data_IF_322539733919
#
_entry.id   IF_322539733919
#
_cell.length_a   1.000
_cell.length_b   1.000
_cell.length_c   1.000
_cell.angle_alpha   90.00
_cell.angle_beta   90.00
_cell.angle_gamma   90.00
#
_symmetry.space_group_name_H-M   'P 1'
#
loop_
_entity.id
_entity.type
_entity.pdbx_description
1 polymer ?
#
# COMPACT_ATOMS: atom_id res chain seq x y z
N UNK A 1 -10.28 -10.49 10.89
CA UNK A 1 -9.14 -9.71 11.35
C UNK A 1 -9.93 -7.76 11.01
N UNK A 2 -10.51 -7.31 11.53
CA UNK A 2 -10.68 -5.76 11.07
C UNK A 2 -10.01 -5.11 11.11
N UNK A 3 -9.70 -4.34 9.79
CA UNK A 3 -9.00 -3.08 9.49
C UNK A 3 -9.14 -2.19 8.29
N UNK A 4 -8.52 -1.31 8.09
CA UNK A 4 -8.99 0.23 7.50
C UNK A 4 -8.43 -0.77 5.86
N UNK A 5 -9.55 -0.21 4.90
CA UNK A 5 -9.39 -0.16 3.94
C UNK A 5 -8.40 1.23 3.45
N UNK A 6 -8.06 0.10 2.32
CA UNK A 6 -6.34 1.51 2.19
C UNK A 6 -6.70 2.57 1.60
N UNK A 7 -6.11 3.78 1.56
CA UNK A 7 -6.27 4.87 1.32
C UNK A 7 -5.85 4.99 -0.19
N UNK A 8 -6.35 5.17 -1.52
CA UNK A 8 -5.82 5.13 -2.75
C UNK A 8 -6.04 5.98 -3.32
N UNK A 9 -6.67 7.78 -3.09
CA UNK A 9 -6.48 8.77 -3.86
C UNK A 9 -4.86 9.22 -3.28
N UNK A 10 -4.59 10.11 -4.67
CA UNK A 10 -3.34 10.55 -4.70
C UNK A 10 -1.95 9.15 -4.77
N UNK A 11 -2.45 7.63 -4.85
CA UNK A 11 -1.73 6.58 -5.48
C UNK A 11 -1.27 6.83 -6.59
N UNK A 12 0.03 6.43 -6.85
CA UNK A 12 0.45 5.73 -8.13
C UNK A 12 -0.33 4.97 -9.14
N UNK A 13 -0.97 5.74 -10.55
CA UNK A 13 -1.37 4.99 -10.99
C UNK A 13 -1.36 3.58 -11.46
N UNK A 14 0.12 3.27 -11.54
CA UNK A 14 0.58 2.14 -12.39
C UNK A 14 1.03 1.10 -11.25
N UNK A 15 0.54 1.60 -9.81
CA UNK A 15 0.39 0.29 -8.79
C UNK A 15 -0.54 0.01 -8.44
N UNK A 16 -1.99 1.33 -9.13
CA UNK A 16 -3.49 0.76 -8.13
C UNK A 16 -3.27 0.08 -9.69
N UNK A 17 -3.02 0.01 -11.11
CA UNK A 17 -3.45 -1.15 -11.76
C UNK A 17 -2.85 -2.30 -11.60
N UNK A 18 -1.43 -2.22 -11.44
CA UNK A 18 -0.84 -3.62 -10.99
C UNK A 18 -1.52 -4.53 -9.99
N UNK A 19 -2.02 -3.62 -8.98
CA UNK A 19 -3.02 -4.07 -7.58
C UNK A 19 -4.00 -4.92 -8.26
N UNK A 20 -5.32 -4.16 -8.85
CA UNK A 20 -6.44 -4.89 -9.59
C UNK A 20 -6.03 -6.02 -10.63
N UNK A 21 -4.84 -5.71 -11.69
CA UNK A 21 -4.74 -6.90 -12.36
C UNK A 21 -4.29 -8.04 -11.40
N UNK A 22 -3.59 -7.70 -10.21
CA UNK A 22 -3.18 -8.99 -9.26
C UNK A 22 -4.57 -9.79 -8.40
N UNK A 23 -5.28 -8.57 -8.03
CA UNK A 23 -7.09 -8.82 -7.94
C UNK A 23 -7.25 -10.28 -8.71
N UNK A 24 -7.56 -9.51 -10.12
CA UNK A 24 -8.03 -10.19 -11.20
C UNK A 24 -7.38 -11.74 -11.45
N UNK A 25 -6.23 -11.72 -11.35
CA UNK A 25 -5.62 -13.10 -11.61
C UNK A 25 -5.50 -13.87 -10.53
N UNK A 26 -5.78 -13.46 -9.39
CA UNK A 26 -5.87 -14.28 -7.88
C UNK A 26 -3.78 -13.87 -7.41
N UNK A 27 -2.91 -13.39 -7.83
CA UNK A 27 -1.97 -13.06 -7.44
C UNK A 27 -2.07 -12.33 -6.20
N UNK A 28 -2.87 -11.71 -5.85
CA UNK A 28 -3.72 -11.03 -4.60
C UNK A 28 -5.08 -11.14 -4.50
N UNK A 29 -4.98 -11.62 -2.88
CA UNK A 29 -5.99 -12.84 -2.79
C UNK A 29 -6.99 -11.79 -1.89
N UNK A 30 -8.12 -11.51 -1.99
CA UNK A 30 -8.96 -10.57 -1.36
C UNK A 30 -10.32 -10.62 -1.99
N UNK A 31 -11.66 -11.84 -1.84
CA UNK A 31 -12.56 -12.07 -2.46
C UNK A 31 -13.26 -10.45 -2.72
N UNK A 32 -13.98 -9.97 -1.65
CA UNK A 32 -14.21 -8.93 -2.30
C UNK A 32 -13.88 -8.25 -3.72
N UNK A 33 -12.66 -7.75 -3.57
CA UNK A 33 -11.78 -7.08 -5.01
C UNK A 33 -11.18 -7.57 -5.82
N UNK A 34 -11.27 -9.26 -5.71
CA UNK A 34 -11.32 -10.49 -6.82
C UNK A 34 -13.02 -10.51 -7.12
N UNK A 35 -13.98 -10.11 -6.69
CA UNK A 35 -15.35 -10.19 -7.93
C UNK A 35 -15.57 -8.40 -8.45
N UNK A 36 -14.90 -7.42 -7.38
CA UNK A 36 -14.76 -6.56 -8.31
C UNK A 36 -13.94 -6.33 -9.78
N UNK A 37 -12.51 -6.79 -9.65
CA UNK A 37 -11.60 -6.51 -10.43
C UNK A 37 -12.30 -7.83 -11.57
N UNK A 38 -12.95 -8.86 -11.84
CA UNK A 38 -13.00 -9.83 -12.75
C UNK A 38 -13.92 -9.42 -13.51
N UNK A 39 -14.48 -8.42 -13.48
CA UNK A 39 -15.52 -7.65 -14.64
C UNK A 39 -14.72 -6.44 -15.22
N UNK A 40 -13.53 -6.27 -14.77
CA UNK A 40 -13.05 -4.91 -15.27
C UNK A 40 -11.94 -5.38 -16.37
N UNK A 41 -12.31 -5.18 -17.44
CA UNK A 41 -11.05 -4.76 -18.82
C UNK A 41 -10.00 -4.21 -18.41
N UNK A 42 -8.66 -4.17 -19.08
CA UNK A 42 -7.61 -3.62 -18.92
C UNK A 42 -7.80 -2.16 -19.12
N UNK A 43 -8.81 -1.75 -20.19
CA UNK A 43 -8.94 0.22 -20.04
C UNK A 43 -9.35 0.25 -18.97
N UNK A 44 -10.87 -0.38 -18.32
CA UNK A 44 -11.39 -0.03 -17.14
C UNK A 44 -10.03 0.29 -15.55
N UNK A 45 -9.51 -0.91 -15.84
CA UNK A 45 -8.28 -0.65 -15.18
C UNK A 45 -7.19 0.05 -15.15
N UNK A 46 -6.75 0.97 -16.37
CA UNK A 46 -6.16 1.85 -16.62
C UNK A 46 -6.72 3.26 -16.58
N UNK A 47 -8.14 3.29 -16.61
CA UNK A 47 -8.54 4.74 -16.52
C UNK A 47 -9.49 5.17 -15.02
N UNK A 48 -9.36 3.86 -14.15
CA UNK A 48 -9.86 3.61 -12.69
C UNK A 48 -8.01 4.03 -11.72
N UNK A 49 -7.56 3.41 -12.14
CA UNK A 49 -5.98 3.83 -11.85
C UNK A 49 -5.45 5.39 -11.86
N UNK A 50 -5.65 5.91 -12.96
CA UNK A 50 -5.75 7.23 -13.78
C UNK A 50 -6.56 8.11 -12.73
N UNK A 51 -7.93 7.65 -12.39
CA UNK A 51 -8.39 8.27 -11.58
C UNK A 51 -8.69 8.68 -10.52
N UNK A 52 -7.93 7.57 -9.67
CA UNK A 52 -7.39 7.70 -8.25
C UNK A 52 -6.08 8.20 -7.65
N UNK A 53 -5.75 8.21 -9.26
CA UNK A 53 -3.95 8.83 -8.74
C UNK A 53 -4.14 10.39 -8.93
N UNK A 54 -5.39 11.14 -9.78
CA UNK A 54 -5.26 12.68 -9.51
C UNK A 54 -6.15 12.97 -8.67
N UNK A 55 -7.04 12.01 -7.54
CA UNK A 55 -7.94 12.54 -6.87
C UNK A 55 -7.61 12.95 -5.55
N UNK A 56 -7.27 13.88 -4.84
CA UNK A 56 -7.48 14.49 -3.72
C UNK A 56 -5.99 15.34 -3.59
N UNK A 57 -5.26 15.96 -5.39
CA UNK A 57 -4.74 16.75 -5.48
C UNK A 57 -3.03 16.44 -5.59
N UNK A 58 -2.46 17.82 -5.37
CA UNK A 58 -1.23 17.66 -5.74
C UNK A 58 -0.48 17.93 -4.03
N UNK A 59 0.18 16.92 -3.58
CA UNK A 59 0.32 17.08 -2.27
C UNK A 59 2.50 17.04 -2.09
N UNK A 60 3.08 17.50 -2.45
CA UNK A 60 4.62 17.17 -2.27
C UNK A 60 5.26 17.04 -1.12
N UNK A 61 5.87 16.41 -0.76
CA UNK A 61 6.77 15.58 0.68
C UNK A 61 7.91 16.38 0.38
N UNK A 62 8.31 16.60 1.63
CA UNK A 62 10.61 16.44 1.34
C UNK A 62 10.98 14.85 0.92
N UNK A 63 11.92 15.06 0.69
CA UNK A 63 12.78 14.08 0.05
C UNK A 63 13.15 13.15 1.98
N UNK A 64 13.34 13.86 2.74
CA UNK A 64 13.16 12.83 3.97
C UNK A 64 12.16 12.85 5.04
N UNK A 65 12.21 11.39 5.65
CA UNK A 65 10.69 10.83 6.08
C UNK A 65 10.24 12.67 7.23
N UNK A 66 9.14 12.98 7.57
CA UNK A 66 8.65 13.81 8.69
C UNK A 66 8.94 13.59 9.82
N UNK A 67 9.54 12.32 10.03
CA UNK A 67 10.18 12.10 11.33
C UNK A 67 10.68 11.19 11.51
N UNK A 68 12.23 10.73 12.40
CA UNK A 68 13.30 9.49 12.05
C UNK A 68 12.65 8.33 13.00
N UNK A 69 12.64 7.26 12.65
CA UNK A 69 12.29 6.48 13.46
C UNK A 69 13.40 6.39 14.78
N UNK A 70 12.94 5.46 15.32
CA UNK A 70 13.68 5.05 16.85
C UNK A 70 14.76 3.99 15.83
N UNK A 71 15.56 3.60 17.28
CA UNK A 71 16.70 2.78 16.92
C UNK A 71 16.04 1.30 16.73
N UNK A 72 15.32 0.93 17.19
CA UNK A 72 14.70 -0.27 16.67
C UNK A 72 13.94 -0.59 15.27
N UNK A 73 13.29 0.30 15.14
CA UNK A 73 12.43 0.56 13.69
C UNK A 73 13.96 0.47 12.92
N UNK A 74 14.79 1.75 13.14
CA UNK A 74 15.86 2.08 12.29
C UNK A 74 16.43 1.06 11.59
N UNK A 75 16.97 -0.18 12.19
CA UNK A 75 17.70 -1.36 12.45
C UNK A 75 16.92 -1.96 11.80
N UNK A 76 15.72 -2.40 12.00
CA UNK A 76 14.49 -3.22 10.84
C UNK A 76 14.35 -2.70 9.43
N UNK A 77 14.32 -1.39 9.40
CA UNK A 77 14.43 -0.88 7.80
C UNK A 77 15.49 -1.21 7.06
N UNK A 78 16.74 -1.27 7.81
CA UNK A 78 18.15 -1.70 7.40
C UNK A 78 17.86 -2.65 7.17
N UNK A 79 17.59 -3.53 8.27
CA UNK A 79 17.86 -5.25 7.71
C UNK A 79 17.20 -5.89 6.64
N UNK A 80 16.21 -4.99 6.09
CA UNK A 80 15.30 -5.15 5.03
C UNK A 80 15.71 -4.26 3.40
N UNK A 81 16.16 -3.12 3.64
CA UNK A 81 17.21 -2.15 2.80
C UNK A 81 15.58 -1.77 2.12
N UNK A 82 14.60 -1.58 3.07
CA UNK A 82 13.62 -0.66 2.42
C UNK A 82 12.71 0.11 1.76
N UNK A 83 13.99 1.22 2.34
CA UNK A 83 14.39 2.50 1.59
C UNK A 83 15.04 2.89 0.56
N UNK A 84 15.46 1.42 -0.51
CA UNK A 84 15.90 1.35 -1.30
C UNK A 84 14.89 1.26 -2.55
N UNK A 85 13.68 0.75 -2.31
CA UNK A 85 12.70 0.31 -3.31
C UNK A 85 11.72 1.31 -2.97
N UNK A 86 11.06 1.67 -1.55
CA UNK A 86 10.04 2.52 -1.64
C UNK A 86 10.60 3.87 -1.00
N UNK A 87 11.96 4.48 -1.51
CA UNK A 87 11.78 5.81 -1.41
C UNK A 87 12.47 6.04 0.31
N UNK A 88 12.82 6.78 0.35
CA UNK A 88 13.95 7.28 1.88
C UNK A 88 12.46 8.13 2.72
N UNK A 89 11.28 8.51 2.01
CA UNK A 89 10.33 9.24 2.66
C UNK A 89 9.30 8.18 2.37
N UNK A 90 9.23 7.17 2.20
CA UNK A 90 8.08 5.96 1.70
C UNK A 90 7.06 6.95 0.44
N UNK A 91 7.27 8.06 0.55
CA UNK A 91 6.29 8.46 -0.89
C UNK A 91 7.05 8.76 -2.76
N UNK A 92 8.36 8.10 -2.37
CA UNK A 92 8.66 7.96 -3.92
C UNK A 92 9.05 7.25 -4.39
N UNK A 93 8.89 6.06 -4.41
CA UNK A 93 9.74 4.95 -4.91
C UNK A 93 10.46 4.90 -6.20
N UNK A 94 10.93 4.03 -6.27
CA UNK A 94 12.34 4.03 -7.41
C UNK A 94 11.39 3.89 -8.64
N UNK A 95 10.79 3.17 -8.72
CA UNK A 95 9.76 2.96 -9.63
C UNK A 95 7.81 3.23 -9.42
N UNK A 96 7.16 3.70 -10.48
CA UNK A 96 5.72 3.95 -9.75
C UNK A 96 4.44 2.80 -10.04
N UNK A 97 5.38 1.18 -10.20
CA UNK A 97 4.49 0.20 -10.07
C UNK A 97 4.25 -0.14 -8.17
N UNK A 98 5.73 0.72 -7.70
CA UNK A 98 5.52 0.80 -6.26
C UNK A 98 4.98 1.27 -5.51
N UNK A 99 4.00 1.22 -4.49
CA UNK A 99 3.13 1.79 -3.41
C UNK A 99 3.98 2.95 -3.11
N UNK A 100 2.64 4.41 -3.09
CA UNK A 100 3.46 5.01 -1.58
C UNK A 100 3.03 4.79 -0.53
N UNK A 101 3.66 4.48 0.79
CA UNK A 101 3.36 3.96 2.07
C UNK A 101 3.41 4.68 3.13
N UNK A 102 3.74 6.04 3.08
CA UNK A 102 3.98 7.05 3.95
C UNK A 102 2.42 7.20 4.58
N UNK A 103 2.14 7.32 5.13
CA UNK A 103 1.13 8.10 6.03
C UNK A 103 -0.58 7.01 5.78
N UNK A 104 0.10 5.87 5.18
CA UNK A 104 -0.97 4.80 4.98
C UNK A 104 -1.55 4.28 6.56
N UNK A 105 -2.93 4.13 6.45
CA UNK A 105 -3.22 3.52 7.87
C UNK A 105 -2.76 2.06 8.62
N UNK A 106 -2.08 2.17 9.56
CA UNK A 106 -1.09 1.28 9.75
C UNK A 106 -1.59 -0.12 9.87
N UNK A 107 -2.48 -0.08 10.22
CA UNK A 107 -3.44 -1.65 10.31
C UNK A 107 -3.58 -2.56 9.01
N UNK A 108 -3.52 -1.72 7.98
CA UNK A 108 -4.12 -1.75 6.47
C UNK A 108 -2.23 -2.14 6.06
N UNK A 109 -1.29 -1.23 6.52
CA UNK A 109 0.03 -1.60 6.42
C UNK A 109 0.61 -3.31 6.85
N UNK A 110 -0.11 -3.51 8.30
CA UNK A 110 0.54 -4.07 8.69
C UNK A 110 -0.01 -5.68 8.46
N UNK A 111 -1.48 -5.89 7.41
CA UNK A 111 -1.92 -6.74 7.10
C UNK A 111 -1.64 -7.10 6.19
N UNK A 112 -1.15 -5.64 4.83
CA UNK A 112 -0.54 -6.20 3.55
C UNK A 112 0.82 -7.08 4.11
N UNK A 113 1.24 -6.96 5.10
CA UNK A 113 3.09 -7.57 5.42
C UNK A 113 2.55 -8.74 5.67
N UNK A 114 2.20 -9.12 6.39
CA UNK A 114 1.50 -10.44 6.77
C UNK A 114 0.99 -11.25 5.52
N UNK A 115 0.13 -10.65 4.70
CA UNK A 115 -0.09 -11.52 3.38
C UNK A 115 0.59 -11.60 2.39
N UNK A 116 1.82 -11.01 2.69
CA UNK A 116 3.18 -11.26 1.58
C UNK A 116 3.91 -12.72 2.44
N UNK A 117 3.38 -13.05 3.54
CA UNK A 117 4.45 -14.13 4.26
C UNK A 117 3.50 -15.36 4.67
N UNK A 118 1.97 -15.06 3.63
CA UNK A 118 0.91 -16.52 3.31
C UNK A 118 0.70 -16.85 1.77
N UNK A 119 1.58 -17.87 2.23
CA UNK A 119 1.95 -18.77 0.77
C UNK A 119 0.75 -19.37 0.47
N UNK A 120 -0.23 -20.32 1.34
CA UNK A 120 -0.98 -21.02 0.93
C UNK A 120 -2.50 -20.92 1.15
N UNK A 121 -3.16 -19.86 1.44
CA UNK A 121 -4.58 -19.16 1.79
C UNK A 121 -5.12 -18.90 0.50
N UNK A 122 -6.14 -19.90 0.11
CA UNK A 122 -7.13 -19.52 -1.19
C UNK A 122 -7.62 -17.59 -1.49
N UNK A 123 -7.88 -18.01 0.33
CA UNK A 123 -8.73 -16.28 0.06
C UNK A 123 -8.15 -15.15 0.44
N UNK A 124 -7.08 -15.24 1.50
CA UNK A 124 -6.61 -14.53 1.58
C UNK A 124 -4.72 -14.34 1.17
N UNK A 125 -3.96 -13.19 0.89
CA UNK A 125 -2.54 -13.27 0.63
C UNK A 125 -2.23 -12.51 -0.71
N UNK A 126 -0.81 -12.69 -0.92
CA UNK A 126 -0.03 -11.69 -2.02
C UNK A 126 1.21 -12.33 -2.51
N UNK A 127 0.78 -12.46 -3.82
CA UNK A 127 2.07 -13.45 -4.18
C UNK A 127 3.32 -12.91 -5.05
N UNK A 128 3.82 -11.62 -4.25
CA UNK A 128 5.01 -11.19 -4.55
C UNK A 128 6.30 -11.71 -3.79
N UNK A 129 6.79 -12.46 -4.90
CA UNK A 129 8.18 -12.92 -4.46
C UNK A 129 9.57 -11.82 -3.66
N UNK A 130 9.54 -10.78 -3.99
CA UNK A 130 10.57 -9.53 -3.48
C UNK A 130 10.28 -8.93 -2.26
N UNK A 131 8.25 -8.72 -2.58
CA UNK A 131 7.75 -8.34 -0.53
C UNK A 131 7.53 -10.00 0.49
N UNK A 132 7.34 -10.82 -0.44
CA UNK A 132 7.64 -11.81 0.49
C UNK A 132 8.64 -12.15 0.90
N UNK A 133 10.28 -12.45 0.65
CA UNK A 133 11.10 -12.26 0.44
C UNK A 133 11.82 -11.05 1.64
N UNK A 134 11.48 -10.23 2.33
CA UNK A 134 11.27 -8.72 2.42
C UNK A 134 10.87 -8.85 3.66
N UNK A 135 9.26 -9.43 3.91
CA UNK A 135 8.23 -9.75 4.88
C UNK A 135 8.57 -10.48 5.51
N UNK A 136 9.27 -12.08 4.97
CA UNK A 136 9.76 -13.17 5.73
C UNK A 136 10.58 -13.57 6.43
N UNK A 137 11.84 -12.21 6.40
CA UNK A 137 12.85 -11.90 7.45
C UNK A 137 12.48 -11.19 8.86
N UNK A 138 10.82 -11.02 9.08
CA UNK A 138 10.33 -10.38 9.99
C UNK A 138 9.70 -11.61 11.03
N UNK A 139 9.10 -11.46 12.58
CA UNK A 139 8.09 -11.54 13.31
C UNK A 139 6.99 -10.74 13.12
N UNK A 140 5.92 -11.04 13.56
CA UNK A 140 4.61 -10.56 13.20
C UNK A 140 4.47 -8.97 14.22
N UNK A 141 5.26 -9.09 15.47
CA UNK A 141 5.47 -7.82 16.07
C UNK A 141 6.88 -6.69 15.30
N UNK A 142 7.17 -7.14 15.06
CA UNK A 142 8.16 -6.62 14.19
C UNK A 142 8.00 -6.24 12.83
N UNK A 143 6.71 -6.97 12.10
CA UNK A 143 5.88 -6.22 11.26
C UNK A 143 5.16 -4.87 11.28
N UNK A 144 4.61 -5.16 12.55
CA UNK A 144 3.61 -4.32 13.25
C UNK A 144 4.16 -2.70 13.53
N UNK A 145 5.68 -2.99 14.05
CA UNK A 145 6.08 -1.91 14.49
C UNK A 145 6.68 -1.03 13.06
N UNK A 146 7.12 -1.74 12.30
CA UNK A 146 7.01 -1.28 10.80
C UNK A 146 5.94 -0.36 10.24
N UNK A 147 4.44 -0.85 10.02
CA UNK A 147 3.95 -0.40 9.59
C UNK A 147 3.39 0.26 10.24
N UNK A 148 3.50 0.64 12.35
CA UNK A 148 3.20 1.86 13.10
C UNK A 148 4.03 3.05 12.36
N UNK A 149 5.41 2.48 12.26
CA UNK A 149 6.45 3.99 11.61
C UNK A 149 5.85 4.31 10.34
N UNK A 150 5.47 3.72 9.33
CA UNK A 150 5.73 3.93 8.39
C UNK A 150 3.94 4.38 7.99
N UNK A 151 3.47 4.26 8.80
CA UNK A 151 1.62 4.51 8.73
C UNK A 151 1.49 6.03 9.49
N UNK A 152 2.46 6.61 10.65
CA UNK A 152 3.02 7.59 11.20
C UNK A 152 3.11 8.80 10.22
N UNK A 153 3.94 8.80 9.23
CA UNK A 153 4.48 9.30 8.72
C UNK A 153 3.46 10.51 7.48
N UNK A 154 3.91 11.71 7.64
CA UNK A 154 3.12 12.40 6.71
C UNK A 154 2.60 11.72 5.11
N UNK A 155 1.18 11.89 4.44
CA UNK A 155 1.26 11.51 3.39
C UNK A 155 0.89 12.31 2.41
N UNK A 156 0.83 11.56 1.30
CA UNK A 156 0.09 11.99 0.06
C UNK A 156 -0.80 11.47 -0.76
N UNK A 157 -1.26 10.60 -0.23
CA UNK A 157 -2.49 9.77 -0.10
C UNK A 157 -3.36 10.69 1.12
N UNK A 158 -4.83 10.47 0.13
CA UNK A 158 -5.74 11.37 0.53
C UNK A 158 -6.82 10.37 0.97
N UNK A 159 -7.49 10.77 2.20
CA UNK A 159 -9.14 10.41 2.28
C UNK A 159 -9.94 10.99 1.87
N UNK A 160 -11.08 10.89 0.71
CA UNK A 160 -11.43 11.63 0.12
C UNK A 160 -12.73 11.84 1.13
N UNK A 161 -13.41 12.84 0.99
CA UNK A 161 -14.41 13.02 1.75
C UNK A 161 -15.52 12.07 1.08
N UNK A 162 -16.83 11.78 1.76
CA UNK A 162 -18.11 11.18 0.84
C UNK A 162 -18.74 13.05 0.39
N UNK A 163 -19.22 13.15 -0.76
CA UNK A 163 -19.60 13.84 -1.10
C UNK A 163 -21.28 13.76 -0.22
N UNK A 164 -21.23 14.76 0.86
CA UNK A 164 -22.30 15.01 1.79
C UNK A 164 -23.67 15.27 0.58
N UNK A 165 -24.67 14.48 0.55
CA UNK A 165 -25.55 14.41 0.00
C UNK A 165 -25.76 15.55 0.40
N UNK A 166 -26.50 16.61 -0.47
CA UNK A 166 -26.90 18.07 0.09
C UNK A 166 -28.72 17.81 -0.21
N UNK A 167 -29.33 17.95 1.14
CA UNK A 167 -30.63 17.69 1.25
C UNK A 167 -30.64 18.99 1.12
N UNK A 168 -31.54 19.73 -0.02
CA UNK A 168 -31.82 20.82 0.01
C UNK A 168 -33.21 20.98 0.68
#
# INVERSE_FOLDING_TARGET
EVYHVPMIAGQNAKYIAAALTAYKNGDRRFPTMRAIAASLSDQDINDIAEYYSKLGGETKLPDQPTHQPDATVDALLKKANCMSCHGTNFSKPIDASYPKLAGQHADYLFVALKEYKTKSNPTFGRANPIMGAMAGQFSNPELKELADYIGSLDSELKVVPESRFHHD
#
